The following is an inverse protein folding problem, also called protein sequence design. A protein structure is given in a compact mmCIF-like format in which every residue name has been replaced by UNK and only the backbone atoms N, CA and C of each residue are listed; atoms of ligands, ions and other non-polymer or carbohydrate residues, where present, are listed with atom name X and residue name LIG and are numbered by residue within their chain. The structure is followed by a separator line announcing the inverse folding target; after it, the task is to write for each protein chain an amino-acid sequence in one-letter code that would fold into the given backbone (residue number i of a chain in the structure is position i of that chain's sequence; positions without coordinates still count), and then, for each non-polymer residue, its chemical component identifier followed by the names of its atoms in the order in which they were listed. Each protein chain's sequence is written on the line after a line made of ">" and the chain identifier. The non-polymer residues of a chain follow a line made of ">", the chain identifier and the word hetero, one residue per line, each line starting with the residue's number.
data_IF_762098266253
#
_entry.id   IF_762098266253
#
_cell.length_a   1.000
_cell.length_b   1.000
_cell.length_c   1.000
_cell.angle_alpha   90.00
_cell.angle_beta   90.00
_cell.angle_gamma   90.00
#
_symmetry.space_group_name_H-M   'P 1'
#
loop_
_entity.id
_entity.type
_entity.pdbx_description
1 polymer ?
#
# COMPACT_ATOMS: atom_id res chain seq x y z
N UNK A 1 -1.44 6.34 -12.31
CA UNK A 1 -2.80 5.81 -13.46
C UNK A 1 -2.20 4.35 -14.02
N UNK A 2 -1.35 3.82 -13.91
CA UNK A 2 -0.60 2.89 -14.55
C UNK A 2 -0.68 1.52 -13.26
N UNK A 3 -0.61 1.95 -12.38
CA UNK A 3 -0.87 0.78 -10.85
C UNK A 3 -1.96 0.45 -10.47
N UNK A 4 -2.92 1.51 -10.99
CA UNK A 4 -4.38 0.77 -10.16
C UNK A 4 -4.95 -0.02 -10.68
N UNK A 5 -4.65 -0.18 -12.46
CA UNK A 5 -4.69 -1.18 -13.51
C UNK A 5 -4.11 -2.10 -13.23
N UNK A 6 -2.96 -2.38 -13.24
CA UNK A 6 -2.11 -3.76 -12.99
C UNK A 6 -2.49 -4.12 -11.22
N UNK A 7 -3.03 -3.61 -10.17
CA UNK A 7 -3.15 -4.59 -9.22
C UNK A 7 -4.84 -4.80 -9.38
N UNK A 8 -5.50 -4.08 -9.87
CA UNK A 8 -7.25 -4.68 -10.66
C UNK A 8 -6.53 -5.97 -11.42
N UNK A 9 -6.11 -6.57 -12.45
CA UNK A 9 -5.79 -6.84 -13.09
C UNK A 9 -5.07 -8.16 -12.54
N UNK A 10 -4.41 -8.00 -11.31
CA UNK A 10 -3.63 -8.89 -10.17
C UNK A 10 -4.96 -9.51 -9.47
N UNK A 11 -5.69 -8.65 -8.94
CA UNK A 11 -6.65 -9.12 -8.17
C UNK A 11 -7.85 -10.28 -8.78
N UNK A 12 -8.07 -9.95 -10.34
CA UNK A 12 -8.98 -10.65 -10.87
C UNK A 12 -8.08 -11.81 -11.49
N UNK A 13 -6.95 -11.94 -11.53
CA UNK A 13 -6.67 -13.42 -11.99
C UNK A 13 -6.65 -14.31 -10.96
N UNK A 14 -6.45 -13.17 -9.03
CA UNK A 14 -6.14 -14.31 -8.21
C UNK A 14 -7.63 -14.86 -7.89
N UNK A 15 -8.90 -14.03 -8.14
CA UNK A 15 -9.84 -14.55 -7.92
C UNK A 15 -10.13 -16.15 -9.26
N UNK A 16 -10.10 -15.58 -10.34
CA UNK A 16 -10.01 -16.49 -11.53
C UNK A 16 -9.76 -17.87 -11.26
N UNK A 17 -8.12 -17.74 -10.63
CA UNK A 17 -7.41 -18.66 -10.22
C UNK A 17 -7.82 -19.94 -8.73
N UNK A 18 -8.22 -18.63 -7.76
CA UNK A 18 -8.69 -19.69 -6.48
C UNK A 18 -10.27 -19.61 -6.68
N UNK A 19 -10.80 -19.41 -7.04
CA UNK A 19 -12.30 -19.26 -7.39
C UNK A 19 -12.70 -20.37 -8.75
N UNK A 20 -12.13 -20.39 -9.66
CA UNK A 20 -12.16 -21.29 -10.41
C UNK A 20 -13.13 -20.63 -11.46
N UNK A 21 -13.38 -19.74 -11.34
CA UNK A 21 -14.60 -18.63 -12.22
C UNK A 21 -13.46 -17.99 -13.71
N UNK A 22 -13.95 -17.58 -14.59
CA UNK A 22 -14.11 -16.37 -15.61
C UNK A 22 -14.75 -15.13 -15.03
N UNK A 23 -13.85 -14.13 -15.01
CA UNK A 23 -14.31 -12.80 -14.65
C UNK A 23 -14.84 -11.96 -15.89
N UNK A 24 -16.07 -11.32 -15.93
CA UNK A 24 -16.25 -10.90 -16.80
C UNK A 24 -16.69 -9.18 -16.76
N UNK A 25 -15.75 -8.34 -17.11
CA UNK A 25 -16.39 -6.98 -16.81
C UNK A 25 -17.23 -5.95 -17.40
N UNK A 26 -17.96 -6.03 -16.00
CA UNK A 26 -19.55 -5.55 -15.89
C UNK A 26 -19.38 -3.51 -16.39
N UNK A 27 -18.77 -3.43 -15.36
CA UNK A 27 -18.48 -1.47 -15.69
C UNK A 27 -17.71 -1.54 -16.94
N UNK A 28 -18.34 -1.25 -17.63
CA UNK A 28 -17.34 -0.62 -19.40
C UNK A 28 -17.44 0.74 -19.96
N UNK A 29 -18.85 1.29 -19.11
CA UNK A 29 -18.71 2.80 -19.45
C UNK A 29 -18.94 3.93 -18.21
N UNK A 30 -18.44 3.46 -17.18
CA UNK A 30 -18.74 4.44 -16.08
C UNK A 30 -19.53 4.15 -15.72
N UNK A 31 -20.25 3.58 -15.48
CA UNK A 31 -22.07 3.79 -15.04
C UNK A 31 -22.32 3.53 -13.26
N UNK A 32 -22.61 5.14 -12.67
CA UNK A 32 -22.77 4.68 -11.57
C UNK A 32 -23.32 3.74 -10.71
N UNK A 33 -22.76 3.35 -9.73
CA UNK A 33 -23.01 2.10 -8.91
C UNK A 33 -23.05 0.59 -9.71
N UNK A 34 -22.26 0.24 -11.14
CA UNK A 34 -22.12 -1.00 -11.80
C UNK A 34 -20.86 -1.44 -10.65
N UNK A 35 -20.87 -2.75 -10.59
CA UNK A 35 -19.80 -3.71 -9.98
C UNK A 35 -18.92 -3.75 -11.29
N UNK A 36 -17.41 -3.75 -10.73
CA UNK A 36 -16.32 -3.74 -11.64
C UNK A 36 -16.42 -5.18 -12.21
N UNK A 37 -16.64 -6.41 -12.08
CA UNK A 37 -16.73 -7.54 -12.49
C UNK A 37 -18.25 -8.34 -11.88
N UNK A 38 -18.47 -9.28 -12.96
CA UNK A 38 -19.34 -10.54 -12.33
C UNK A 38 -19.03 -11.81 -13.20
N UNK A 39 -19.47 -12.87 -13.07
CA UNK A 39 -19.14 -14.55 -12.98
C UNK A 39 -20.59 -15.51 -13.68
N UNK A 40 -20.31 -16.12 -14.03
CA UNK A 40 -21.51 -17.76 -13.87
C UNK A 40 -20.44 -18.44 -13.72
N UNK A 41 -20.80 -19.36 -12.58
CA UNK A 41 -19.70 -20.25 -12.53
C UNK A 41 -20.45 -21.72 -13.25
N UNK A 42 -19.22 -22.95 -13.56
CA UNK A 42 -19.80 -23.90 -14.16
C UNK A 42 -21.04 -24.75 -13.53
N UNK A 43 -20.87 -24.07 -12.32
CA UNK A 43 -22.06 -24.72 -11.38
C UNK A 43 -23.43 -24.06 -11.77
N UNK A 44 -23.66 -23.03 -12.04
CA UNK A 44 -24.63 -21.94 -12.25
C UNK A 44 -24.74 -21.21 -11.46
N UNK A 45 -24.00 -20.85 -10.42
CA UNK A 45 -23.89 -19.52 -9.30
C UNK A 45 -23.37 -18.63 -10.26
N UNK A 46 -24.06 -17.30 -10.08
CA UNK A 46 -24.01 -15.99 -10.35
C UNK A 46 -23.34 -15.58 -9.11
N UNK A 47 -22.27 -14.73 -9.63
CA UNK A 47 -21.41 -13.88 -8.64
C UNK A 47 -21.35 -12.14 -9.16
N UNK A 48 -21.07 -11.20 -8.48
CA UNK A 48 -20.30 -9.71 -8.59
C UNK A 48 -19.44 -9.76 -7.30
N UNK A 49 -18.46 -8.86 -8.26
CA UNK A 49 -17.09 -8.88 -7.82
C UNK A 49 -16.66 -7.08 -7.99
N UNK A 50 -16.08 -6.61 -6.39
CA UNK A 50 -15.56 -5.20 -6.53
C UNK A 50 -14.04 -5.87 -6.72
N UNK A 51 -13.26 -4.67 -6.46
CA UNK A 51 -11.47 -4.73 -6.50
C UNK A 51 -11.56 -3.47 -5.82
N UNK A 52 -10.25 -3.56 -5.10
CA UNK A 52 -9.74 -2.02 -4.43
C UNK A 52 -8.68 -2.37 -4.23
N UNK A 53 -7.55 -1.33 -3.64
CA UNK A 53 -6.63 -1.31 -3.49
C UNK A 53 -6.92 -0.79 -2.00
N UNK A 54 -6.13 -1.19 -0.33
CA UNK A 54 -6.06 -0.58 0.84
C UNK A 54 -5.27 0.29 0.50
N UNK A 55 -5.09 1.50 0.98
CA UNK A 55 -3.23 2.08 0.70
C UNK A 55 -4.04 3.85 1.74
N UNK A 56 -2.34 3.80 2.10
CA UNK A 56 -2.62 5.13 3.10
C UNK A 56 -2.89 6.37 1.94
N UNK A 57 -3.49 7.39 2.29
CA UNK A 57 -3.71 8.34 1.39
C UNK A 57 -3.04 9.53 0.98
N UNK A 58 -2.31 9.63 2.30
CA UNK A 58 -1.34 10.75 2.51
C UNK A 58 0.01 9.81 1.57
N UNK A 59 0.62 8.52 2.01
CA UNK A 59 1.04 7.84 0.79
C UNK A 59 0.92 7.76 -0.54
N UNK A 60 -0.30 7.68 -0.61
CA UNK A 60 -0.52 8.07 -2.15
C UNK A 60 0.02 8.73 -2.59
N UNK A 61 -0.47 10.06 -2.04
CA UNK A 61 -0.50 11.67 -2.49
C UNK A 61 1.06 12.09 -2.50
N UNK A 62 2.10 11.41 -1.46
CA UNK A 62 3.66 11.18 -1.39
C UNK A 62 4.13 11.13 -2.80
N UNK A 63 3.94 9.64 -2.77
CA UNK A 63 4.31 8.80 -4.33
C UNK A 63 4.08 9.36 -5.15
N UNK A 64 3.07 9.85 -5.45
CA UNK A 64 2.42 10.60 -6.77
C UNK A 64 3.30 11.70 -6.80
N UNK A 65 3.58 12.46 -5.94
CA UNK A 65 3.95 13.26 -5.89
C UNK A 65 5.59 13.17 -6.25
N UNK A 66 6.60 12.17 -5.74
CA UNK A 66 7.69 11.69 -5.88
C UNK A 66 7.52 11.17 -7.78
N UNK A 67 7.04 10.25 -7.85
CA UNK A 67 6.42 9.85 -9.89
C UNK A 67 6.40 11.29 -10.43
N UNK A 68 5.75 12.53 -10.03
CA UNK A 68 5.48 13.75 -11.28
C UNK A 68 7.11 14.29 -11.43
N UNK A 69 7.58 14.42 -10.22
CA UNK A 69 8.95 15.61 -9.75
C UNK A 69 10.08 14.55 -10.29
N UNK A 70 9.80 13.67 -10.57
CA UNK A 70 11.38 12.75 -10.26
C UNK A 70 11.37 12.24 -8.90
N UNK A 71 12.00 10.68 -8.65
CA UNK A 71 12.32 9.80 -7.27
C UNK A 71 13.63 10.82 -6.80
N UNK A 72 14.30 11.84 -7.56
CA UNK A 72 15.83 11.88 -7.25
C UNK A 72 16.11 13.45 -7.27
N UNK A 73 16.58 14.40 -6.14
CA UNK A 73 16.93 15.37 -6.25
C UNK A 73 18.74 15.54 -6.60
N UNK A 74 18.93 16.65 -7.18
CA UNK A 74 20.08 16.72 -7.73
C UNK A 74 20.69 17.76 -7.14
N UNK A 75 22.19 17.51 -6.05
CA UNK A 75 23.03 18.04 -5.27
C UNK A 75 24.50 18.15 -6.15
N UNK A 76 25.06 19.14 -5.41
CA UNK A 76 26.50 19.62 -5.80
C UNK A 76 27.32 18.90 -4.74
N UNK A 77 27.50 17.34 -4.72
CA UNK A 77 28.10 16.55 -4.27
C UNK A 77 28.75 15.46 -4.31
N UNK A 78 30.08 14.88 -4.40
CA UNK A 78 30.61 14.07 -4.71
C UNK A 78 30.64 12.53 -4.86
N UNK A 79 29.66 12.47 -3.23
CA UNK A 79 28.22 11.19 -3.04
C UNK A 79 27.65 11.09 -3.87
N UNK A 80 26.80 10.15 -3.92
CA UNK A 80 25.25 9.57 -3.76
C UNK A 80 25.13 9.52 -2.55
N UNK A 81 23.83 10.09 -2.24
CA UNK A 81 22.82 10.41 -0.60
C UNK A 81 21.11 9.37 -1.00
N UNK A 82 21.17 9.03 0.14
CA UNK A 82 19.75 8.64 0.28
C UNK A 82 19.25 9.33 1.29
N UNK A 83 17.65 10.02 1.04
CA UNK A 83 16.89 11.02 2.42
C UNK A 83 15.85 9.78 2.19
N UNK A 84 15.58 9.82 3.81
CA UNK A 84 13.86 8.91 4.03
C UNK A 84 13.49 10.16 4.72
N UNK A 85 11.96 9.84 4.08
CA UNK A 85 10.92 11.19 4.19
C UNK A 85 9.91 10.22 5.14
N UNK A 86 9.18 11.30 5.88
CA UNK A 86 8.00 11.00 6.84
C UNK A 86 6.53 11.40 5.74
N UNK A 87 5.34 10.63 6.26
CA UNK A 87 4.22 10.77 5.25
C UNK A 87 3.69 12.32 4.89
N UNK A 88 3.87 13.30 6.28
CA UNK A 88 4.40 14.53 5.89
C UNK A 88 5.21 15.56 5.60
N UNK A 89 6.14 14.97 4.85
CA UNK A 89 7.24 15.81 4.48
C UNK A 89 6.87 16.23 3.36
N UNK A 90 6.95 17.29 3.31
CA UNK A 90 6.60 18.53 2.20
C UNK A 90 8.30 17.91 1.15
N UNK A 91 7.69 17.73 0.40
CA UNK A 91 8.97 17.46 -0.95
C UNK A 91 9.25 18.43 -1.37
N UNK A 92 8.67 20.01 -1.58
CA UNK A 92 8.91 21.26 -2.04
C UNK A 92 10.06 21.65 -1.02
N UNK A 93 9.62 21.82 0.09
CA UNK A 93 10.56 22.25 1.52
C UNK A 93 12.00 21.76 1.23
N UNK A 94 12.19 19.74 0.56
CA UNK A 94 13.09 19.02 1.25
C UNK A 94 13.69 19.20 -0.23
N UNK A 95 13.18 19.67 -1.57
CA UNK A 95 14.31 20.13 -2.76
C UNK A 95 14.82 20.91 -2.31
N UNK A 96 14.52 22.24 -1.57
CA UNK A 96 14.87 23.58 -1.57
C UNK A 96 16.11 23.67 -0.38
N UNK A 97 15.80 22.57 0.45
CA UNK A 97 16.94 22.67 1.53
C UNK A 97 18.03 21.72 1.71
N UNK A 98 17.58 20.63 1.15
CA UNK A 98 18.46 19.34 1.24
C UNK A 98 19.86 19.58 0.57
N UNK A 99 20.03 20.44 -0.40
CA UNK A 99 21.40 20.89 -1.29
C UNK A 99 22.36 21.55 0.05
N UNK A 100 21.71 22.41 0.99
CA UNK A 100 23.02 22.86 2.09
C UNK A 100 23.14 22.15 2.96
N UNK A 101 22.38 21.13 3.77
CA UNK A 101 22.06 20.07 4.34
C UNK A 101 23.39 19.34 3.76
N UNK A 102 23.01 18.83 2.75
CA UNK A 102 24.40 17.62 2.00
C UNK A 102 26.02 18.19 1.94
N UNK A 103 25.78 19.80 1.81
CA UNK A 103 26.91 20.35 1.54
C UNK A 103 27.80 21.04 2.74
N UNK A 104 26.96 20.93 3.85
CA UNK A 104 27.40 20.86 5.03
C UNK A 104 28.05 19.33 5.78
N UNK A 105 27.24 18.08 5.49
CA UNK A 105 27.87 16.87 5.69
C UNK A 105 28.85 16.69 4.80
N UNK A 106 29.25 17.25 3.75
CA UNK A 106 30.42 16.92 2.87
C UNK A 106 31.46 18.12 3.02
N UNK A 107 31.31 18.87 3.95
CA UNK A 107 32.61 20.20 4.16
C UNK A 107 33.37 19.52 5.72
N UNK A 108 32.59 18.64 6.08
CA UNK A 108 32.93 18.36 7.35
C UNK A 108 32.86 16.08 7.93
N UNK A 109 32.90 16.33 6.44
CA UNK A 109 33.32 14.81 6.15
C UNK A 109 32.07 13.66 6.74
N UNK A 110 31.07 14.22 7.37
CA UNK A 110 29.89 13.74 7.68
C UNK A 110 29.01 12.73 6.98
N UNK A 111 28.46 11.75 7.93
CA UNK A 111 27.31 10.80 7.23
C UNK A 111 26.06 11.24 7.13
N UNK A 112 25.68 12.14 8.48
CA UNK A 112 24.77 12.23 9.37
C UNK A 112 24.88 13.81 9.50
N UNK A 113 23.85 14.46 9.51
CA UNK A 113 23.49 15.82 9.91
C UNK A 113 23.58 16.34 11.49
N UNK A 114 23.43 14.89 12.18
CA UNK A 114 23.36 15.30 13.61
C UNK A 114 24.43 15.20 14.08
N UNK A 115 25.73 14.72 13.32
CA UNK A 115 27.23 15.14 13.74
C UNK A 115 27.50 16.01 12.91
N UNK A 116 27.25 17.03 12.71
CA UNK A 116 28.08 18.25 12.37
C UNK A 116 27.88 18.83 13.74
N UNK A 117 28.69 19.79 13.45
CA UNK A 117 29.89 20.81 15.08
C UNK A 117 28.94 21.86 14.86
N UNK A 118 28.59 22.31 16.31
CA UNK A 118 27.38 23.09 16.59
C UNK A 118 27.42 24.39 16.29
N UNK A 119 29.09 24.56 15.74
CA UNK A 119 29.05 25.87 14.93
C UNK A 119 28.05 26.08 13.39
N UNK A 120 27.68 24.42 13.03
CA UNK A 120 27.10 24.62 11.37
C UNK A 120 25.85 24.84 11.69
N UNK A 121 25.13 25.68 12.38
CA UNK A 121 23.84 26.11 12.83
C UNK A 121 22.83 26.86 12.19
N UNK A 122 23.13 26.61 10.41
CA UNK A 122 22.18 26.81 9.84
C UNK A 122 21.03 26.62 9.46
N UNK A 123 20.02 27.78 9.24
CA UNK A 123 18.18 27.41 9.31
C UNK A 123 17.93 26.03 8.51
N UNK A 124 18.69 26.00 7.43
CA UNK A 124 18.20 24.31 6.75
C UNK A 124 19.07 23.07 7.53
N UNK A 125 19.95 22.91 8.45
CA UNK A 125 20.60 22.41 8.80
C UNK A 125 19.58 21.73 9.88
N UNK A 126 19.47 23.05 11.11
CA UNK A 126 18.34 23.11 11.91
C UNK A 126 16.77 22.65 11.66
N UNK A 127 16.61 22.77 10.71
CA UNK A 127 15.19 22.41 10.00
C UNK A 127 15.16 20.56 9.52
N UNK A 128 16.21 19.90 9.31
CA UNK A 128 16.23 19.38 8.92
C UNK A 128 16.50 18.01 9.94
N UNK A 129 17.43 18.91 11.09
CA UNK A 129 17.18 17.71 12.18
C UNK A 129 16.06 17.67 13.49
N UNK A 130 15.42 19.11 12.80
CA UNK A 130 14.08 18.81 13.43
C UNK A 130 12.99 18.02 13.08
N UNK A 131 12.66 17.83 11.71
CA UNK A 131 12.17 17.57 10.61
C UNK A 131 12.07 15.70 10.85
N UNK A 132 12.16 14.75 11.57
CA UNK A 132 12.32 13.57 11.95
C UNK A 132 12.64 12.85 10.34
N UNK A 133 13.94 13.51 9.37
CA UNK A 133 14.36 13.32 8.46
C UNK A 133 15.71 12.01 8.65
N UNK A 134 15.78 11.29 7.49
CA UNK A 134 16.99 10.67 7.84
C UNK A 134 18.05 10.79 6.38
N UNK A 135 19.07 11.20 6.70
CA UNK A 135 20.15 11.36 5.76
C UNK A 135 21.26 10.01 5.57
N UNK A 136 21.21 9.69 4.71
CA UNK A 136 22.40 8.72 4.46
C UNK A 136 23.29 8.90 3.26
N UNK A 137 24.86 8.67 3.12
CA UNK A 137 25.42 7.92 2.13
C UNK A 137 24.43 6.92 1.34
N UNK A 138 24.50 6.84 0.02
CA UNK A 138 24.25 5.96 -0.37
C UNK A 138 24.60 5.17 -1.90
N UNK A 139 25.58 4.27 -2.11
CA UNK A 139 25.89 3.75 -3.08
C UNK A 139 24.79 3.38 -4.30
N UNK A 140 23.90 3.00 -3.61
CA UNK A 140 22.42 3.16 -4.94
C UNK A 140 22.20 4.45 -5.51
N UNK A 141 22.37 5.55 -5.37
CA UNK A 141 22.70 6.76 -6.04
C UNK A 141 23.72 6.96 -6.61
N UNK A 142 23.90 7.65 -7.56
CA UNK A 142 24.65 8.31 -8.64
C UNK A 142 25.63 9.46 -7.72
N UNK A 143 26.86 9.61 -7.83
CA UNK A 143 27.51 11.38 -7.62
C UNK A 143 26.32 12.33 -7.63
N UNK A 144 26.36 12.94 -6.74
CA UNK A 144 25.48 14.15 -7.10
C UNK A 144 23.73 14.24 -7.09
N UNK A 145 23.56 12.81 -6.69
CA UNK A 145 21.85 12.29 -6.73
C UNK A 145 21.40 12.49 -5.16
N UNK A 146 20.60 12.21 -5.04
CA UNK A 146 19.67 12.12 -3.57
C UNK A 146 18.71 11.20 -4.21
N UNK A 147 18.29 9.90 -3.61
CA UNK A 147 17.52 8.74 -3.35
C UNK A 147 16.03 9.59 -2.78
N UNK A 148 15.27 9.81 -2.78
CA UNK A 148 13.91 10.00 -2.17
C UNK A 148 13.02 8.54 -1.35
N UNK A 149 13.30 8.15 -0.37
CA UNK A 149 12.68 6.74 0.19
C UNK A 149 11.87 7.40 1.32
N UNK A 150 10.51 6.91 1.07
CA UNK A 150 9.36 6.49 1.44
C UNK A 150 9.51 6.07 2.81
N UNK A 151 8.94 6.08 3.75
CA UNK A 151 9.74 5.79 5.56
C UNK A 151 9.41 3.97 5.56
N UNK A 152 10.21 3.49 5.90
CA UNK A 152 10.23 2.01 6.17
C UNK A 152 8.58 1.32 6.32
N UNK A 153 8.22 0.38 5.60
CA UNK A 153 7.08 0.01 5.98
C UNK A 153 6.72 -1.36 6.85
N UNK A 154 8.40 -2.05 6.94
CA UNK A 154 8.62 -3.30 7.78
C UNK A 154 8.66 -2.97 9.21
N UNK A 155 7.55 -3.47 10.32
CA UNK A 155 7.44 -4.24 11.06
C UNK A 155 7.85 -5.26 11.72
N UNK A 156 7.82 -5.76 12.80
CA UNK A 156 7.71 -7.17 13.12
C UNK A 156 6.21 -7.49 13.37
N UNK A 157 5.42 -8.06 12.41
CA UNK A 157 4.39 -8.87 12.40
C UNK A 157 4.00 -9.29 13.69
N UNK A 158 2.70 -8.98 14.44
CA UNK A 158 2.40 -9.50 15.45
C UNK A 158 0.94 -9.90 15.27
N UNK A 159 0.66 -11.36 15.30
CA UNK A 159 -0.52 -11.95 15.36
C UNK A 159 -1.91 -11.56 15.92
N UNK A 160 -1.45 -10.92 17.03
CA UNK A 160 -2.55 -9.61 17.72
C UNK A 160 -3.28 -8.97 17.21
N UNK A 161 -2.59 -7.90 16.54
CA UNK A 161 -2.79 -6.75 15.51
C UNK A 161 -3.51 -7.21 14.01
N UNK A 162 -3.85 -8.56 13.95
CA UNK A 162 -4.54 -8.90 12.23
C UNK A 162 -5.98 -8.99 12.02
N UNK A 163 -6.95 -8.96 13.45
CA UNK A 163 -8.04 -8.31 13.83
C UNK A 163 -8.57 -6.75 13.99
N UNK A 164 -7.75 -6.17 14.43
CA UNK A 164 -8.09 -5.00 14.66
C UNK A 164 -7.38 -4.01 12.77
N UNK A 165 -6.61 -4.48 11.88
CA UNK A 165 -6.10 -4.38 11.24
C UNK A 165 -7.56 -4.71 10.07
N UNK A 166 -7.94 -5.72 10.24
CA UNK A 166 -9.46 -6.10 9.33
C UNK A 166 -10.36 -5.34 9.79
N UNK A 167 -10.58 -5.17 11.05
CA UNK A 167 -11.69 -4.44 11.30
C UNK A 167 -11.25 -2.82 10.90
N UNK A 168 -10.15 -2.39 10.93
CA UNK A 168 -9.75 -0.73 10.59
C UNK A 168 -10.15 -1.02 9.07
N UNK A 169 -9.27 -1.84 8.29
CA UNK A 169 -9.96 -1.83 6.49
C UNK A 169 -10.89 -1.86 6.52
N UNK A 170 -11.56 -2.95 6.35
CA UNK A 170 -13.08 -3.09 6.48
C UNK A 170 -13.98 -1.95 6.45
N UNK A 171 -13.85 -1.12 7.68
CA UNK A 171 -14.35 0.13 8.27
C UNK A 171 -13.96 1.50 7.58
N UNK A 172 -12.88 1.21 5.94
CA UNK A 172 -12.71 2.07 5.45
C UNK A 172 -13.61 2.70 4.41
N UNK A 173 -14.04 4.18 4.56
CA UNK A 173 -15.27 4.65 3.45
C UNK A 173 -15.12 4.13 2.22
N UNK A 174 -13.81 3.92 1.62
CA UNK A 174 -13.51 3.21 -0.01
C UNK A 174 -14.14 1.84 0.31
N UNK A 175 -13.94 1.29 1.62
CA UNK A 175 -14.23 -0.02 1.24
C UNK A 175 -15.76 -0.44 1.54
N UNK A 176 -16.06 0.63 2.18
CA UNK A 176 -17.84 1.14 2.55
C UNK A 176 -18.34 0.88 1.16
N UNK A 177 -18.19 1.79 0.59
CA UNK A 177 -18.46 2.28 -0.85
C UNK A 177 -18.57 1.06 -2.18
N UNK A 178 -17.02 -0.10 -1.86
CA UNK A 178 -17.57 -0.75 -2.32
C UNK A 178 -18.15 -1.70 -2.11
N UNK A 179 -18.68 -2.29 -0.88
CA UNK A 179 -19.38 -3.06 -0.22
C UNK A 179 -21.25 -2.66 -0.71
N UNK A 180 -21.17 -1.21 -0.47
CA UNK A 180 -22.64 -0.85 -0.69
C UNK A 180 -23.03 -1.20 -2.47
N UNK A 181 -21.95 -1.24 -3.02
CA UNK A 181 -22.26 -1.70 -4.74
C UNK A 181 -22.51 -3.08 -4.64
N UNK A 182 -21.65 -3.98 -3.98
CA UNK A 182 -21.94 -5.52 -3.79
C UNK A 182 -23.78 -5.57 -3.16
N UNK A 183 -23.57 -4.62 -2.21
CA UNK A 183 -25.63 -4.95 -1.60
C UNK A 183 -26.36 -4.52 -3.05
N UNK A 184 -26.36 -3.73 -3.36
CA UNK A 184 -26.86 -3.24 -4.26
C UNK A 184 -27.05 -3.78 -5.84
N UNK A 185 -26.25 -4.64 -5.75
CA UNK A 185 -26.16 -5.66 -6.98
C UNK A 185 -26.85 -6.73 -6.85
N UNK A 186 -28.05 -6.86 -7.57
CA UNK A 186 -28.98 -7.90 -7.88
C UNK A 186 -29.16 -9.25 -8.63
N UNK A 187 -29.87 -10.26 -7.96
CA UNK A 187 -29.61 -11.65 -8.70
C UNK A 187 -28.38 -12.56 -8.94
N UNK A 188 -27.60 -12.22 -7.71
CA UNK A 188 -26.74 -12.98 -7.76
C UNK A 188 -26.18 -13.40 -6.51
N UNK A 189 -26.16 -14.85 -6.61
CA UNK A 189 -25.71 -15.52 -5.50
C UNK A 189 -24.49 -15.15 -4.30
N UNK A 190 -23.71 -14.90 -4.85
CA UNK A 190 -22.20 -14.76 -4.55
C UNK A 190 -21.65 -12.82 -4.51
N UNK A 191 -21.19 -12.96 -3.71
CA UNK A 191 -20.93 -11.22 -3.32
C UNK A 191 -19.11 -11.12 -2.99
N UNK A 192 -18.28 -10.51 -4.20
CA UNK A 192 -16.71 -10.56 -3.65
C UNK A 192 -16.59 -9.60 -3.45
N UNK A 193 -15.77 -9.35 -2.52
CA UNK A 193 -14.79 -8.07 -2.32
C UNK A 193 -12.91 -8.81 -2.36
N UNK A 194 -12.89 -7.98 -2.93
CA UNK A 194 -10.91 -8.13 -3.33
C UNK A 194 -10.36 -6.79 -2.96
N UNK A 195 -9.01 -6.95 -2.27
CA UNK A 195 -8.64 -5.90 -1.48
C UNK A 195 -7.13 -5.91 -1.40
N UNK A 196 -6.50 -5.53 -2.59
CA UNK A 196 -4.93 -5.57 -2.52
C UNK A 196 -4.72 -4.33 -1.26
N UNK A 197 -3.81 -5.21 -0.56
CA UNK A 197 -3.23 -4.16 0.50
C UNK A 197 -1.81 -3.70 0.26
N UNK A 198 -1.50 -2.56 0.01
CA UNK A 198 -0.22 -1.98 -0.58
C UNK A 198 0.56 -1.33 0.48
N UNK A 199 2.00 -1.52 0.43
CA UNK A 199 2.65 -1.54 1.15
C UNK A 199 2.66 -0.30 2.27
N UNK A 200 2.20 0.78 2.04
CA UNK A 200 1.94 2.22 2.24
C UNK A 200 0.92 2.26 3.10
N UNK A 201 -0.05 1.14 3.52
CA UNK A 201 -1.34 0.53 3.89
C UNK A 201 -1.06 2.07 5.42
N UNK A 202 -2.26 2.24 6.60
CA UNK A 202 -2.32 2.37 7.96
C UNK A 202 -2.91 1.08 8.61
N UNK A 203 -1.43 0.61 9.45
CA UNK A 203 -1.32 -0.38 9.64
C UNK A 203 -0.43 -1.64 8.93
N UNK A 204 1.21 -1.11 9.45
CA UNK A 204 1.99 -1.75 9.08
C UNK A 204 2.08 -3.62 8.92
N UNK A 205 1.30 -4.24 10.31
CA UNK A 205 1.22 -5.63 10.42
C UNK A 205 0.27 -6.39 9.50
N UNK A 206 -0.65 -5.65 8.54
CA UNK A 206 -1.61 -6.46 7.95
C UNK A 206 -0.57 -6.44 6.44
N UNK A 207 0.22 -6.29 6.13
CA UNK A 207 0.91 -6.14 4.60
C UNK A 207 1.55 -7.29 5.23
N UNK A 208 2.73 -6.98 6.04
CA UNK A 208 3.65 -7.48 6.73
C UNK A 208 3.24 -9.24 7.09
N UNK A 209 2.28 -8.98 7.69
CA UNK A 209 1.42 -10.42 7.90
C UNK A 209 0.87 -11.23 6.79
N UNK A 210 0.43 -10.86 5.86
CA UNK A 210 0.17 -11.35 4.06
C UNK A 210 1.00 -11.81 3.35
N UNK A 211 2.33 -11.02 3.40
CA UNK A 211 3.61 -11.30 2.78
C UNK A 211 4.52 -12.48 3.34
N UNK A 212 4.28 -12.68 5.06
CA UNK A 212 5.08 -13.55 5.62
C UNK A 212 4.31 -14.13 7.33
N UNK A 213 2.72 -14.85 6.19
CA UNK A 213 2.17 -15.41 7.75
C UNK A 213 2.67 -16.23 8.33
N UNK A 214 2.55 -15.49 10.00
CA UNK A 214 2.68 -16.63 10.86
C UNK A 214 1.56 -18.16 11.50
N UNK A 215 1.13 -18.00 10.34
CA UNK A 215 -0.37 -19.54 10.02
C UNK A 215 -1.72 -19.03 11.18
N UNK A 216 -1.71 -17.43 11.76
CA UNK A 216 -2.64 -16.91 12.67
C UNK A 216 -4.10 -16.83 11.68
N UNK A 217 -4.69 -17.73 12.26
CA UNK A 217 -5.90 -16.99 11.52
C UNK A 217 -7.14 -16.13 12.13
N UNK A 218 -7.63 -15.04 11.19
CA UNK A 218 -8.31 -14.21 12.26
C UNK A 218 -9.49 -14.56 12.86
N UNK A 219 -9.74 -13.95 14.37
CA UNK A 219 -10.77 -14.91 14.62
C UNK A 219 -12.13 -13.64 14.35
N UNK A 220 -11.53 -12.41 13.94
CA UNK A 220 -12.61 -11.02 13.79
C UNK A 220 -13.46 -11.53 12.38
N UNK A 221 -14.99 -11.50 12.63
CA UNK A 221 -15.84 -12.14 11.54
C UNK A 221 -16.44 -10.29 11.42
N UNK A 222 -16.55 -10.18 10.12
CA UNK A 222 -17.58 -9.42 9.40
C UNK A 222 -19.16 -9.63 9.94
N UNK A 223 -20.10 -8.35 10.23
CA UNK A 223 -21.11 -8.35 10.95
C UNK A 223 -22.33 -8.99 10.20
N UNK A 224 -22.91 -9.19 10.88
CA UNK A 224 -24.57 -10.01 9.77
C UNK A 224 -24.79 -9.39 8.86
N UNK A 225 -25.06 -8.25 8.65
CA UNK A 225 -25.43 -7.43 7.54
C UNK A 225 -24.04 -7.14 6.30
N UNK A 226 -23.04 -7.33 6.51
CA UNK A 226 -21.90 -7.42 5.49
C UNK A 226 -22.47 -7.85 4.27
N UNK A 227 -22.19 -6.98 3.23
CA UNK A 227 -22.36 -6.80 1.69
C UNK A 227 -21.81 -8.53 1.07
N UNK A 228 -20.89 -8.63 1.53
CA UNK A 228 -19.86 -9.62 0.45
C UNK A 228 -20.41 -10.87 1.28
N UNK A 229 -20.17 -12.06 0.57
CA UNK A 229 -20.44 -13.14 0.79
C UNK A 229 -18.88 -14.28 1.02
N UNK A 230 -17.81 -13.14 0.12
CA UNK A 230 -16.69 -13.88 -0.12
C UNK A 230 -15.49 -12.32 -0.05
N UNK A 231 -14.49 -12.67 0.60
CA UNK A 231 -13.15 -11.53 0.74
C UNK A 231 -12.18 -12.28 0.67
N UNK A 232 -11.14 -11.62 -0.12
CA UNK A 232 -10.21 -11.73 -0.33
C UNK A 232 -9.20 -10.84 -0.42
N UNK A 233 -8.01 -10.89 0.60
CA UNK A 233 -7.30 -10.00 1.21
C UNK A 233 -5.61 -10.47 0.30
N UNK A 234 -4.96 -9.59 0.00
CA UNK A 234 -3.50 -10.10 -0.13
C UNK A 234 -2.32 -9.06 -0.35
N UNK A 235 -1.46 -8.89 0.00
CA UNK A 235 -0.20 -8.42 -0.55
C UNK A 235 0.61 -8.48 -1.50
N UNK A 236 0.04 -9.12 -2.66
CA UNK A 236 0.66 -9.16 -3.87
C UNK A 236 1.66 -10.28 -4.00
N UNK A 237 1.86 -11.28 -2.92
CA UNK A 237 2.54 -12.24 -2.86
C UNK A 237 2.46 -13.45 -1.94
N UNK A 238 2.79 -14.88 -2.99
CA UNK A 238 2.11 -16.14 -1.88
C UNK A 238 1.08 -16.64 -1.75
N UNK A 239 0.24 -15.45 -0.77
CA UNK A 239 -1.05 -16.43 -0.06
C UNK A 239 -1.63 -15.08 0.19
N UNK A 240 -2.62 -15.70 0.00
CA UNK A 240 -4.07 -14.74 0.01
C UNK A 240 -5.09 -15.20 1.03
N UNK A 241 -5.56 -14.02 2.18
CA UNK A 241 -6.14 -14.15 3.02
C UNK A 241 -7.08 -14.20 3.14
N UNK A 242 -8.32 -15.36 3.10
CA UNK A 242 -9.78 -15.20 2.64
C UNK A 242 -10.69 -15.61 3.42
N UNK A 243 -11.83 -14.87 3.45
CA UNK A 243 -13.11 -15.11 4.18
C UNK A 243 -14.26 -15.31 3.29
N UNK A 244 -14.90 -16.79 3.71
CA UNK A 244 -16.47 -16.55 3.54
C UNK A 244 -17.26 -16.62 4.40
N UNK A 245 -18.96 -16.23 4.51
CA UNK A 245 -19.38 -16.20 5.42
C UNK A 245 -19.94 -17.65 5.99
N UNK A 246 -19.56 -18.52 5.24
CA UNK A 246 -19.73 -20.22 5.83
C UNK A 246 -18.70 -20.99 6.04
N UNK A 247 -17.60 -20.41 6.07
CA UNK A 247 -16.11 -21.19 6.53
C UNK A 247 -15.26 -20.31 7.20
N UNK A 248 -15.84 -18.90 7.47
CA UNK A 248 -14.69 -18.05 8.60
C UNK A 248 -13.31 -18.24 7.32
N UNK A 249 -12.47 -17.40 8.08
CA UNK A 249 -11.00 -16.98 7.47
C UNK A 249 -10.31 -18.54 7.35
N UNK A 250 -9.57 -18.40 6.33
CA UNK A 250 -8.43 -19.36 5.96
C UNK A 250 -7.05 -18.78 4.72
N UNK A 251 -6.03 -19.07 5.42
CA UNK A 251 -4.66 -18.99 4.19
C UNK A 251 -5.18 -19.85 3.06
N UNK A 252 -4.77 -18.95 1.66
CA UNK A 252 -4.94 -20.11 0.87
C UNK A 252 -3.56 -19.61 0.13
N UNK A 253 -2.61 -20.62 -0.44
CA UNK A 253 -1.45 -20.36 -1.44
C UNK A 253 -1.99 -19.84 -2.86
N UNK A 254 -1.08 -18.60 -3.79
CA UNK A 254 -1.26 -18.36 -4.79
C UNK A 254 -0.48 -18.95 -5.46
N UNK A 255 -0.57 -19.85 -6.11
CA UNK A 255 0.32 -20.36 -7.36
C UNK A 255 1.55 -19.21 -7.60
N UNK A 256 2.91 -19.87 -7.61
CA UNK A 256 3.68 -19.20 -8.04
C UNK A 256 3.45 -19.25 -9.50
N UNK A 257 3.75 -17.42 -10.54
CA UNK A 257 3.04 -17.73 -11.35
C UNK A 257 3.95 -18.13 -12.44
#
# INVERSE_FOLDING_TARGET
>A
MGDERQEEKYLRVLIELLHNVELEQFDRDGRQRAVDYVFTSSEGATGAVEMTTYRDGRAAALQSKLNADGETITVDSPRGWMVRVELRTRIDQLRKRLPAVIAACDRHGVDDPVQLPLSEDSEDVQWFIESDLGLSPSAMAAPGAVAVRMPPTVGFPRDENLDHDLHRMLSNPRITSKLNKLRDHDGVTERHLAVGVHHYGPGFDLFDQLLSPSGYVPEYAPGEHFAATHLWVTGGYRQVLTWSRRAGWAWKPFPPA
#
